data_IF_465663703061
#
_entry.id   IF_465663703061
#
_cell.length_a   1.000
_cell.length_b   1.000
_cell.length_c   1.000
_cell.angle_alpha   90.00
_cell.angle_beta   90.00
_cell.angle_gamma   90.00
#
_symmetry.space_group_name_H-M   'P 1'
#
loop_
_entity.id
_entity.type
_entity.pdbx_description
1 polymer ?
#
# COMPACT_ATOMS: atom_id res chain seq x y z
N UNK A 1 -62.98 -6.64 24.38
CA UNK A 1 -62.48 -6.74 25.69
C UNK A 1 -61.22 -6.25 25.17
N UNK A 2 -60.68 -4.95 25.50
CA UNK A 2 -59.91 -4.10 25.07
C UNK A 2 -58.44 -4.55 25.00
N UNK A 3 -57.66 -4.49 24.26
CA UNK A 3 -56.53 -3.94 23.99
C UNK A 3 -55.41 -4.03 25.17
N UNK A 4 -54.90 -5.36 25.95
CA UNK A 4 -53.21 -5.45 26.27
C UNK A 4 -52.49 -6.18 25.14
N UNK A 5 -52.14 -5.60 24.21
CA UNK A 5 -51.19 -6.31 23.57
C UNK A 5 -50.20 -4.97 22.52
N UNK A 6 -49.56 -4.01 23.45
CA UNK A 6 -48.81 -3.26 23.71
C UNK A 6 -47.04 -3.34 24.41
N UNK A 7 -46.19 -3.43 23.89
CA UNK A 7 -45.14 -3.29 24.92
C UNK A 7 -44.39 -4.55 25.61
N UNK A 8 -44.60 -5.39 24.64
CA UNK A 8 -43.51 -6.45 24.69
C UNK A 8 -42.36 -5.50 23.56
N UNK A 9 -42.19 -4.46 24.04
CA UNK A 9 -41.06 -3.86 23.42
C UNK A 9 -39.88 -4.16 23.93
N UNK A 10 -39.60 -5.34 23.90
CA UNK A 10 -37.98 -6.09 24.27
C UNK A 10 -36.76 -5.16 24.50
N UNK A 11 -37.13 -4.04 25.60
CA UNK A 11 -35.67 -3.17 25.81
C UNK A 11 -34.69 -3.73 25.93
N UNK A 12 -34.10 -4.34 24.42
CA UNK A 12 -32.85 -4.72 24.27
C UNK A 12 -31.97 -3.87 25.47
N UNK A 13 -32.03 -3.95 26.56
CA UNK A 13 -31.35 -3.31 27.63
C UNK A 13 -29.19 -3.54 26.56
N UNK A 14 -28.89 -2.97 25.41
CA UNK A 14 -27.60 -2.44 25.81
C UNK A 14 -26.82 -2.45 27.11
N UNK A 15 -26.58 -3.13 27.79
CA UNK A 15 -25.53 -3.03 28.68
C UNK A 15 -24.51 -2.45 27.81
N UNK A 16 -24.45 -1.31 27.53
CA UNK A 16 -23.62 -0.42 27.23
C UNK A 16 -22.43 -0.78 28.36
N UNK A 17 -21.53 -2.02 28.78
CA UNK A 17 -20.75 -2.65 29.61
C UNK A 17 -19.53 -1.80 29.32
N UNK A 18 -19.21 -0.26 29.29
CA UNK A 18 -17.93 0.12 30.07
C UNK A 18 -17.96 0.28 30.63
N UNK A 19 -17.18 -0.65 31.21
CA UNK A 19 -15.73 -1.04 32.12
C UNK A 19 -14.97 0.52 32.00
N UNK A 20 -15.20 0.80 33.06
CA UNK A 20 -14.17 2.37 33.41
C UNK A 20 -12.90 0.98 34.06
N UNK A 21 -12.27 1.12 32.58
CA UNK A 21 -11.30 0.69 32.91
C UNK A 21 -10.22 1.38 33.70
N UNK A 22 -10.25 0.73 35.02
CA UNK A 22 -9.10 1.45 36.17
C UNK A 22 -7.81 1.40 35.95
N UNK A 23 -7.30 2.27 34.90
CA UNK A 23 -5.84 2.61 35.17
C UNK A 23 -5.17 2.48 36.49
N UNK A 24 -5.79 3.24 37.82
CA UNK A 24 -4.98 3.42 38.65
C UNK A 24 -4.46 2.19 39.69
N UNK A 25 -4.89 0.62 39.35
CA UNK A 25 -4.34 -0.62 39.79
C UNK A 25 -3.51 -1.39 38.97
N UNK A 26 -2.70 -1.61 38.13
CA UNK A 26 -2.09 -1.87 37.32
C UNK A 26 -0.55 -1.90 38.01
N UNK A 27 -0.06 -0.59 38.73
CA UNK A 27 1.02 -0.34 39.33
C UNK A 27 0.77 -1.67 40.14
N UNK A 28 0.12 -2.62 40.76
CA UNK A 28 0.34 -3.15 41.48
C UNK A 28 0.44 -5.19 41.50
N UNK A 29 0.52 -4.77 39.82
CA UNK A 29 0.88 -6.52 39.20
C UNK A 29 2.26 -6.50 38.90
N UNK A 30 2.87 -7.65 38.90
CA UNK A 30 4.41 -8.22 38.75
C UNK A 30 4.67 -8.53 37.50
N UNK A 31 5.74 -7.10 37.15
CA UNK A 31 6.42 -7.00 35.67
C UNK A 31 7.05 -8.21 35.12
N UNK A 32 6.86 -8.48 33.99
CA UNK A 32 7.58 -10.01 33.15
C UNK A 32 7.98 -9.09 32.62
N UNK A 33 9.29 -9.41 32.11
CA UNK A 33 10.43 -8.28 31.67
C UNK A 33 10.15 -8.94 29.35
N UNK A 34 10.22 -8.78 28.51
CA UNK A 34 10.17 -9.34 27.22
C UNK A 34 11.28 -10.19 26.99
N UNK A 35 11.10 -11.35 26.61
CA UNK A 35 11.96 -12.22 26.14
C UNK A 35 11.50 -13.73 27.49
N UNK A 36 10.43 -13.31 28.24
CA UNK A 36 10.27 -13.97 29.37
C UNK A 36 9.03 -14.87 29.73
N UNK A 37 8.40 -14.39 28.21
CA UNK A 37 7.14 -15.07 28.02
C UNK A 37 6.09 -15.93 27.94
N UNK A 38 7.48 -16.68 27.41
CA UNK A 38 7.08 -18.49 27.17
C UNK A 38 7.56 -19.24 27.68
N UNK A 39 8.09 -18.85 29.64
CA UNK A 39 8.63 -19.73 30.46
C UNK A 39 7.62 -20.37 30.76
N UNK A 40 7.80 -21.81 31.06
CA UNK A 40 6.78 -22.95 31.76
C UNK A 40 7.27 -23.32 32.82
N UNK A 41 6.79 -23.86 33.83
CA UNK A 41 6.82 -25.08 34.81
C UNK A 41 6.44 -26.27 34.23
N UNK A 42 7.70 -27.30 34.47
CA UNK A 42 7.32 -28.88 34.00
C UNK A 42 7.96 -30.10 35.24
N UNK A 43 7.60 -29.49 36.60
CA UNK A 43 8.24 -30.24 37.59
C UNK A 43 6.70 -31.42 38.19
N UNK A 44 5.76 -30.87 37.63
CA UNK A 44 4.72 -31.61 38.14
C UNK A 44 4.56 -32.84 36.96
N UNK A 45 4.39 -34.25 37.08
CA UNK A 45 3.91 -35.25 36.02
C UNK A 45 2.69 -34.51 35.25
N UNK A 46 3.39 -34.44 34.12
CA UNK A 46 1.56 -34.29 33.01
C UNK A 46 1.24 -33.04 33.37
N UNK A 47 1.21 -32.58 34.01
CA UNK A 47 0.88 -30.87 34.07
C UNK A 47 1.97 -29.99 33.53
N UNK A 48 1.99 -28.71 32.79
CA UNK A 48 2.65 -27.88 33.08
C UNK A 48 1.89 -26.29 33.57
N UNK A 49 2.78 -25.51 33.90
CA UNK A 49 2.66 -24.14 34.34
C UNK A 49 2.89 -23.21 33.60
N UNK A 50 2.07 -22.57 33.02
CA UNK A 50 2.35 -21.70 32.29
C UNK A 50 1.42 -20.00 32.57
N UNK A 51 2.12 -19.17 31.88
CA UNK A 51 1.11 -17.70 31.61
C UNK A 51 0.35 -17.37 30.41
N UNK A 52 -1.05 -17.63 30.65
CA UNK A 52 -1.66 -17.56 30.02
C UNK A 52 -2.08 -15.91 29.53
N UNK A 53 -1.77 -15.42 28.59
CA UNK A 53 -1.68 -13.85 28.45
C UNK A 53 -2.80 -13.41 27.16
N UNK A 54 -3.22 -12.22 28.10
CA UNK A 54 -4.19 -11.65 27.61
C UNK A 54 -4.24 -11.25 26.05
N UNK A 55 -4.85 -10.41 24.95
CA UNK A 55 -4.53 -9.47 23.92
C UNK A 55 -4.25 -8.36 24.83
N UNK A 56 -3.36 -7.92 23.63
CA UNK A 56 -1.98 -6.48 24.42
C UNK A 56 -3.44 -5.46 23.81
N UNK A 57 -2.77 -4.84 24.90
CA UNK A 57 -3.97 -3.51 24.98
C UNK A 57 -4.01 -2.54 23.58
N UNK A 58 -4.34 -1.35 23.45
CA UNK A 58 -4.08 -0.42 22.41
C UNK A 58 -2.38 0.65 22.83
N UNK A 59 -2.01 1.14 21.62
CA UNK A 59 -1.07 1.94 22.66
C UNK A 59 -1.57 3.24 23.25
N UNK A 60 -0.76 3.18 24.22
CA UNK A 60 -1.20 4.51 25.52
C UNK A 60 -1.06 5.53 24.82
N UNK A 61 -0.41 6.52 23.88
CA UNK A 61 -0.28 7.61 23.30
C UNK A 61 -0.54 7.70 21.29
N UNK A 62 -1.50 8.33 21.08
CA UNK A 62 -1.28 8.68 19.49
C UNK A 62 -1.46 9.47 19.05
N UNK A 63 -0.86 9.72 17.91
CA UNK A 63 -1.05 11.53 16.72
C UNK A 63 -2.20 11.32 16.30
N UNK A 64 -3.20 11.20 17.00
CA UNK A 64 -4.60 11.39 16.12
C UNK A 64 -5.10 12.52 16.89
N UNK A 65 -6.50 13.09 16.06
CA UNK A 65 -7.28 13.80 16.83
C UNK A 65 -7.73 13.43 18.26
N UNK A 66 -8.28 14.59 18.70
CA UNK A 66 -9.37 14.08 20.19
C UNK A 66 -10.33 13.52 19.92
N UNK A 67 -10.94 12.81 18.92
CA UNK A 67 -11.80 12.41 18.21
C UNK A 67 -11.64 10.65 18.61
N UNK A 68 -10.14 10.77 18.31
CA UNK A 68 -9.70 8.63 18.59
C UNK A 68 -9.22 8.75 19.66
N UNK A 69 -7.80 9.76 20.45
CA UNK A 69 -7.24 9.70 21.47
C UNK A 69 -7.88 10.28 22.71
N UNK A 70 -8.95 10.83 22.79
CA UNK A 70 -9.65 11.03 23.77
C UNK A 70 -8.63 12.27 24.93
N UNK A 71 -8.77 11.47 26.23
CA UNK A 71 -7.41 12.58 27.02
C UNK A 71 -6.63 12.30 26.36
N UNK A 72 -5.90 11.08 25.64
CA UNK A 72 -4.39 11.11 25.09
C UNK A 72 -4.17 11.88 23.90
N UNK A 73 -4.15 12.42 23.21
CA UNK A 73 -3.86 13.25 22.30
C UNK A 73 -3.10 14.11 22.76
N UNK A 74 -1.73 14.22 21.88
CA UNK A 74 -0.62 14.71 21.43
C UNK A 74 -0.31 15.48 20.43
N UNK A 75 -0.67 16.92 20.43
CA UNK A 75 -0.60 17.98 19.51
C UNK A 75 0.58 17.56 18.46
N UNK A 76 0.77 17.51 17.41
CA UNK A 76 1.57 17.90 16.13
C UNK A 76 2.88 16.98 16.50
N UNK A 77 4.02 17.87 16.45
CA UNK A 77 5.34 16.84 16.39
C UNK A 77 5.60 16.32 17.89
N UNK A 78 5.01 16.81 18.62
CA UNK A 78 5.12 16.60 20.21
C UNK A 78 4.76 15.05 20.24
N UNK A 79 3.68 14.47 19.63
CA UNK A 79 3.33 13.22 20.01
C UNK A 79 4.50 12.06 19.70
N UNK A 80 5.61 12.59 18.72
CA UNK A 80 6.68 11.48 18.25
C UNK A 80 7.88 10.95 19.38
N UNK A 81 7.77 12.33 20.38
CA UNK A 81 8.43 12.27 21.59
C UNK A 81 7.77 11.46 22.98
N UNK A 82 6.57 11.80 22.54
CA UNK A 82 5.57 10.90 24.00
C UNK A 82 6.16 9.57 23.77
N UNK A 83 5.63 9.41 25.25
CA UNK A 83 6.06 7.78 25.52
C UNK A 83 4.76 7.11 25.44
N UNK A 84 4.92 6.04 23.87
CA UNK A 84 3.76 5.01 24.22
C UNK A 84 3.98 3.79 24.26
N UNK A 85 3.04 3.01 25.12
CA UNK A 85 3.19 1.89 25.80
C UNK A 85 2.05 0.48 25.49
N UNK A 86 2.08 -0.50 25.14
CA UNK A 86 0.75 -1.04 25.04
C UNK A 86 0.96 -2.28 25.99
N UNK A 87 0.10 -2.61 26.96
CA UNK A 87 0.36 -3.64 27.77
C UNK A 87 -0.66 -4.85 27.61
N UNK A 88 -0.57 -6.10 28.84
CA UNK A 88 -1.14 -7.03 28.44
C UNK A 88 -1.27 -8.01 29.69
N UNK A 89 -2.23 -8.25 30.86
CA UNK A 89 -2.31 -9.21 31.40
C UNK A 89 -1.84 -10.76 31.19
N UNK A 90 -1.45 -11.21 32.58
CA UNK A 90 -1.14 -12.83 32.33
C UNK A 90 -1.36 -13.38 33.29
N UNK A 91 -2.61 -14.72 33.49
CA UNK A 91 -2.51 -15.36 34.95
C UNK A 91 -1.92 -16.66 34.62
N UNK A 92 -1.68 -17.06 35.48
CA UNK A 92 -0.52 -18.55 36.33
C UNK A 92 -1.84 -19.77 35.72
N UNK A 93 -1.87 -20.21 34.78
CA UNK A 93 -2.24 -21.11 34.03
C UNK A 93 -1.82 -22.70 34.19
N UNK A 94 -2.92 -23.76 34.44
CA UNK A 94 -1.91 -25.17 34.73
C UNK A 94 -2.42 -25.59 32.93
N UNK A 95 -2.07 -26.68 32.33
CA UNK A 95 -1.94 -27.00 31.14
C UNK A 95 -1.86 -28.80 31.32
N UNK A 96 -2.78 -29.67 30.55
CA UNK A 96 -2.67 -30.86 30.85
C UNK A 96 -1.27 -31.60 29.52
N UNK A 97 -0.89 -32.37 29.86
CA UNK A 97 0.63 -33.00 29.21
C UNK A 97 0.03 -34.48 28.55
N UNK A 98 -0.36 -35.25 29.91
CA UNK A 98 -1.30 -36.38 29.99
C UNK A 98 -2.39 -36.48 30.37
N UNK A 99 -2.50 -38.24 31.34
CA UNK A 99 -3.23 -38.65 32.11
C UNK A 99 -3.03 -37.98 33.39
N UNK A 100 -3.62 -37.28 34.08
CA UNK A 100 -3.46 -36.77 35.23
C UNK A 100 -4.07 -38.28 36.17
N UNK A 101 -2.97 -38.67 37.55
CA UNK A 101 -3.39 -39.59 38.29
C UNK A 101 -4.32 -39.59 39.73
N UNK A 102 -5.04 -38.10 39.25
CA UNK A 102 -5.70 -37.27 40.08
C UNK A 102 -7.24 -37.35 39.99
N UNK A 103 -8.20 -37.97 40.44
CA UNK A 103 -9.35 -37.80 40.02
C UNK A 103 -10.16 -36.31 40.43
N UNK A 104 -9.49 -35.43 41.60
CA UNK A 104 -10.24 -34.16 41.63
C UNK A 104 -9.52 -32.78 40.01
N UNK A 105 -8.96 -33.30 39.67
CA UNK A 105 -7.94 -32.88 38.78
C UNK A 105 -8.40 -32.74 37.82
N UNK A 106 -9.05 -34.21 37.10
CA UNK A 106 -9.46 -34.68 35.86
C UNK A 106 -10.88 -33.97 35.91
N UNK A 107 -11.55 -33.88 37.34
CA UNK A 107 -12.51 -33.40 37.33
C UNK A 107 -12.86 -32.06 37.14
N UNK A 108 -11.58 -31.11 37.16
CA UNK A 108 -11.71 -29.79 36.60
C UNK A 108 -11.41 -29.37 35.69
N UNK A 109 -10.52 -30.32 34.73
CA UNK A 109 -9.81 -30.74 33.67
C UNK A 109 -10.69 -31.16 32.30
N UNK A 110 -12.50 -31.90 32.87
CA UNK A 110 -12.87 -32.74 32.55
C UNK A 110 -13.20 -32.48 30.73
N UNK A 111 -13.55 -31.21 30.46
CA UNK A 111 -13.57 -30.72 28.72
C UNK A 111 -12.53 -29.46 28.79
N UNK A 112 -12.02 -28.96 29.41
CA UNK A 112 -10.98 -27.97 29.12
C UNK A 112 -9.25 -28.68 29.01
N UNK A 113 -8.38 -28.40 28.08
CA UNK A 113 -7.02 -28.41 28.44
C UNK A 113 -6.22 -27.93 29.60
N UNK A 114 -6.99 -26.45 29.84
CA UNK A 114 -6.48 -25.67 30.64
C UNK A 114 -7.23 -25.43 32.02
N UNK A 115 -6.66 -25.15 33.01
CA UNK A 115 -7.42 -24.50 34.58
C UNK A 115 -6.63 -23.20 35.15
N UNK A 116 -7.77 -22.50 35.79
CA UNK A 116 -6.54 -21.52 36.43
C UNK A 116 -5.76 -22.61 37.94
N UNK A 117 -4.30 -21.51 37.97
CA UNK A 117 -3.88 -22.14 39.21
C UNK A 117 -4.70 -22.20 40.24
N UNK A 118 -5.53 -20.85 40.79
CA UNK A 118 -6.45 -20.73 41.44
C UNK A 118 -7.22 -21.62 42.11
N UNK A 119 -7.96 -21.70 41.10
CA UNK A 119 -8.70 -23.33 40.97
C UNK A 119 -7.89 -24.57 41.14
N UNK A 120 -7.04 -24.79 40.94
CA UNK A 120 -5.99 -25.99 40.94
C UNK A 120 -5.16 -25.77 42.19
N UNK A 121 -5.08 -25.11 42.54
CA UNK A 121 -4.85 -24.72 44.34
C UNK A 121 -5.45 -25.42 45.39
N UNK A 122 -6.87 -25.21 45.15
CA UNK A 122 -7.74 -25.51 46.32
C UNK A 122 -7.62 -27.28 46.07
N UNK A 123 -6.55 -28.08 45.24
CA UNK A 123 -7.01 -29.39 45.21
C UNK A 123 -6.06 -30.09 45.91
N UNK A 124 -6.47 -30.20 47.68
CA UNK A 124 -5.74 -30.76 48.46
C UNK A 124 -4.51 -31.55 48.78
N UNK A 125 -4.52 -32.62 47.73
CA UNK A 125 -3.72 -33.33 47.55
C UNK A 125 -2.77 -33.30 46.51
N UNK A 126 -2.97 -32.05 45.74
CA UNK A 126 -1.63 -31.82 44.45
C UNK A 126 -1.38 -30.00 44.81
N UNK A 127 -1.82 -29.73 45.90
CA UNK A 127 -1.49 -27.89 46.62
C UNK A 127 0.06 -27.84 46.63
N UNK A 128 0.81 -29.07 47.31
CA UNK A 128 2.28 -28.70 47.85
C UNK A 128 2.85 -28.47 46.83
N UNK A 129 2.80 -29.66 45.73
CA UNK A 129 3.40 -29.65 44.17
C UNK A 129 3.73 -28.35 43.22
N UNK A 130 1.61 -28.00 43.44
CA UNK A 130 1.79 -26.66 42.46
C UNK A 130 2.30 -25.71 43.32
N UNK A 131 2.29 -25.55 44.66
CA UNK A 131 2.88 -24.22 44.96
C UNK A 131 4.43 -24.37 45.05
N UNK A 132 5.36 -25.64 44.84
CA UNK A 132 6.46 -25.57 44.43
C UNK A 132 6.82 -25.35 42.63
N UNK A 133 5.99 -25.79 41.82
CA UNK A 133 5.47 -25.44 40.42
C UNK A 133 5.99 -23.65 39.86
N UNK A 134 4.28 -22.97 41.31
CA UNK A 134 4.55 -21.79 40.90
C UNK A 134 6.00 -20.78 41.82
N UNK A 135 6.84 -21.40 42.59
CA UNK A 135 7.73 -21.06 43.15
C UNK A 135 9.00 -20.66 42.05
N UNK A 136 9.00 -22.13 41.43
CA UNK A 136 9.63 -22.23 40.13
C UNK A 136 9.39 -21.22 39.10
N UNK A 137 8.20 -21.56 38.54
CA UNK A 137 7.85 -20.30 37.38
C UNK A 137 8.16 -18.85 37.92
N UNK A 138 7.35 -18.72 39.09
CA UNK A 138 7.67 -16.91 39.22
C UNK A 138 9.59 -16.95 39.42
N UNK A 139 10.12 -17.79 39.75
CA UNK A 139 11.76 -17.56 39.57
C UNK A 139 11.98 -17.09 38.06
N UNK A 140 11.46 -17.85 36.87
CA UNK A 140 11.74 -17.96 35.95
C UNK A 140 11.52 -16.60 35.57
N UNK A 141 10.58 -16.21 36.01
CA UNK A 141 9.34 -14.95 35.20
C UNK A 141 10.26 -13.64 36.42
N UNK A 142 11.06 -13.68 36.98
CA UNK A 142 11.57 -13.01 37.81
C UNK A 142 10.56 -12.09 38.63
N UNK A 143 9.49 -12.90 38.72
CA UNK A 143 8.40 -12.00 39.52
C UNK A 143 8.17 -12.11 41.45
N UNK A 144 7.94 -11.40 42.44
CA UNK A 144 7.68 -12.07 43.50
C UNK A 144 7.19 -13.56 43.94
N UNK A 145 7.38 -14.38 44.50
CA UNK A 145 7.11 -16.25 44.57
C UNK A 145 5.70 -16.11 44.61
N UNK A 146 4.87 -15.19 45.62
CA UNK A 146 3.30 -14.73 45.74
C UNK A 146 2.36 -14.65 44.66
N UNK A 147 3.06 -14.13 43.15
CA UNK A 147 2.38 -13.53 42.03
C UNK A 147 1.58 -14.81 41.70
N UNK A 148 0.45 -14.27 41.25
CA UNK A 148 -0.78 -15.05 40.21
C UNK A 148 -1.24 -14.48 39.38
N UNK A 149 -0.86 -13.17 39.50
CA UNK A 149 -0.80 -12.20 37.89
C UNK A 149 0.05 -11.28 37.58
N UNK A 150 0.58 -11.65 36.63
CA UNK A 150 1.71 -10.75 36.01
C UNK A 150 1.15 -9.64 34.92
N UNK A 151 2.01 -8.37 34.54
CA UNK A 151 1.67 -7.97 33.50
C UNK A 151 2.68 -7.82 32.81
N UNK A 152 2.92 -7.51 31.45
CA UNK A 152 3.85 -6.56 30.50
C UNK A 152 3.61 -5.98 29.81
N UNK A 153 4.50 -4.94 29.94
CA UNK A 153 4.85 -3.77 28.67
C UNK A 153 5.49 -3.95 28.15
N UNK A 154 5.25 -3.26 26.35
CA UNK A 154 6.35 -3.10 25.25
C UNK A 154 5.81 -1.49 24.56
N UNK A 155 7.34 -1.24 24.38
CA UNK A 155 7.32 0.28 23.77
C UNK A 155 6.27 0.05 22.27
N UNK A 156 5.79 1.21 22.22
CA UNK A 156 4.88 2.04 20.92
C UNK A 156 5.16 2.82 19.89
N UNK A 157 6.21 3.53 20.56
CA UNK A 157 7.51 4.48 19.49
C UNK A 157 6.97 4.42 17.95
N UNK A 158 7.16 3.15 17.60
CA UNK A 158 7.12 2.72 16.09
C UNK A 158 5.99 1.94 15.74
N UNK A 159 5.17 1.68 16.67
CA UNK A 159 4.15 0.94 16.00
C UNK A 159 2.62 1.93 15.32
N UNK A 160 2.33 0.63 13.93
CA UNK A 160 1.47 1.23 13.57
C UNK A 160 -0.10 2.15 14.28
N UNK A 161 -0.56 1.60 15.28
CA UNK A 161 -1.44 1.95 16.12
C UNK A 161 -0.59 3.74 16.53
N UNK A 162 0.36 4.07 16.70
CA UNK A 162 1.15 5.28 17.28
C UNK A 162 1.01 6.41 16.10
N UNK A 163 1.24 5.77 14.68
CA UNK A 163 1.35 6.62 13.65
C UNK A 163 0.20 6.60 12.90
N UNK A 164 -1.02 5.81 13.00
CA UNK A 164 -1.88 5.49 11.74
C UNK A 164 -3.08 5.69 12.44
N UNK A 165 -3.72 6.62 12.59
CA UNK A 165 -5.30 7.01 13.37
C UNK A 165 -6.54 5.74 13.08
N UNK A 166 -6.24 5.30 11.56
CA UNK A 166 -7.23 4.28 11.62
C UNK A 166 -7.44 2.88 12.48
N UNK A 167 -5.58 2.56 12.37
CA UNK A 167 -5.07 1.12 13.02
C UNK A 167 -5.77 1.25 14.70
N UNK A 168 -5.28 2.65 15.55
CA UNK A 168 -5.87 2.61 16.18
C UNK A 168 -7.34 3.10 16.17
N UNK A 169 -8.16 3.41 15.87
CA UNK A 169 -9.57 3.77 15.78
C UNK A 169 -10.07 2.06 15.90
N UNK A 170 -9.56 1.45 14.71
CA UNK A 170 -10.22 -0.04 14.96
C UNK A 170 -9.65 -0.88 16.40
N UNK A 171 -8.30 -0.82 17.06
CA UNK A 171 -7.96 -1.25 18.16
C UNK A 171 -8.90 -0.92 19.22
N UNK A 172 -9.23 0.58 19.67
CA UNK A 172 -10.01 1.39 20.06
C UNK A 172 -11.26 1.08 20.89
N UNK A 173 -12.13 0.65 19.02
CA UNK A 173 -13.09 0.99 19.07
C UNK A 173 -13.98 0.11 18.13
N UNK A 174 -12.87 -0.76 17.54
CA UNK A 174 -13.27 -1.99 16.29
C UNK A 174 -14.32 -1.39 15.20
N UNK A 175 -13.65 -0.15 14.75
CA UNK A 175 -14.41 1.01 13.93
C UNK A 175 -13.68 2.19 13.44
N UNK A 176 -13.59 2.61 12.11
CA UNK A 176 -13.04 3.56 11.89
C UNK A 176 -14.33 4.86 11.33
N UNK A 177 -15.52 4.75 11.78
CA UNK A 177 -16.06 5.70 11.48
C UNK A 177 -16.38 6.74 12.06
N UNK A 178 -15.42 7.06 12.85
CA UNK A 178 -15.43 8.34 13.93
C UNK A 178 -14.17 9.34 13.62
N UNK A 179 -13.23 8.76 12.05
CA UNK A 179 -12.54 9.32 11.52
C UNK A 179 -13.30 9.82 10.00
N UNK A 180 -12.99 11.05 9.56
CA UNK A 180 -13.32 11.47 8.02
C UNK A 180 -12.83 10.15 7.51
N UNK A 181 -13.82 10.03 6.19
CA UNK A 181 -13.62 8.98 5.04
C UNK A 181 -11.89 9.21 5.00
N UNK A 182 -11.75 8.28 4.91
CA UNK A 182 -9.98 8.45 4.43
C UNK A 182 -10.47 9.02 3.51
N UNK A 183 -9.63 10.36 2.93
CA UNK A 183 -9.79 11.21 1.85
C UNK A 183 -8.90 10.25 1.50
N UNK A 184 -8.94 8.86 0.52
CA UNK A 184 -8.87 8.53 -0.44
C UNK A 184 -9.06 9.60 -1.17
N UNK A 185 -8.35 10.51 -1.84
CA UNK A 185 -7.80 11.25 -2.89
C UNK A 185 -7.96 10.48 -4.28
N UNK A 186 -8.86 9.84 -4.24
CA UNK A 186 -9.60 10.27 -5.42
C UNK A 186 -9.11 12.01 -6.16
N UNK A 187 -8.39 12.37 -5.77
CA UNK A 187 -7.78 13.23 -6.59
C UNK A 187 -7.46 12.03 -8.14
N UNK A 188 -8.68 11.97 -8.64
CA UNK A 188 -8.49 11.40 -10.05
C UNK A 188 -6.43 11.96 -10.35
N UNK A 189 -5.80 11.10 -9.95
CA UNK A 189 -3.96 11.29 -10.17
C UNK A 189 -4.02 11.84 -11.72
N UNK A 190 -4.21 13.02 -11.45
CA UNK A 190 -4.24 14.13 -13.22
C UNK A 190 -2.52 13.85 -13.29
N UNK A 191 -2.69 13.52 -14.47
CA UNK A 191 -1.37 12.43 -14.56
C UNK A 191 -0.93 13.86 -15.08
N UNK A 192 0.77 13.96 -14.06
CA UNK A 192 1.22 15.39 -14.35
C UNK A 192 2.35 15.39 -15.53
N UNK A 193 2.21 14.46 -16.16
CA UNK A 193 2.42 13.82 -17.57
C UNK A 193 1.56 13.71 -18.65
N UNK A 194 0.57 14.49 -18.09
CA UNK A 194 -0.79 14.35 -19.45
C UNK A 194 -0.90 14.97 -20.92
N UNK A 195 0.37 15.74 -20.77
CA UNK A 195 0.61 16.26 -21.65
C UNK A 195 1.71 16.13 -22.97
N UNK A 196 2.47 14.46 -22.39
CA UNK A 196 3.05 14.18 -22.99
C UNK A 196 2.81 13.16 -24.58
N UNK A 197 3.42 13.44 -25.06
CA UNK A 197 3.02 12.79 -26.11
C UNK A 197 3.33 10.92 -26.09
N UNK A 198 2.28 10.08 -25.93
CA UNK A 198 2.27 8.81 -25.95
C UNK A 198 2.93 8.29 -26.92
N UNK A 199 4.19 6.97 -26.71
CA UNK A 199 4.38 6.57 -27.83
C UNK A 199 4.52 5.20 -27.09
N UNK A 200 3.52 4.21 -27.05
CA UNK A 200 3.29 2.38 -27.03
C UNK A 200 4.63 1.92 -27.75
N UNK A 201 5.74 1.04 -26.70
CA UNK A 201 6.78 0.40 -27.17
C UNK A 201 5.95 -1.17 -27.41
N UNK A 202 5.89 -1.76 -28.55
CA UNK A 202 5.05 -3.04 -28.35
C UNK A 202 6.20 -3.91 -29.19
N UNK A 203 7.53 -4.09 -29.43
CA UNK A 203 8.30 -4.99 -29.81
C UNK A 203 9.31 -4.86 -28.85
N UNK A 204 10.59 -5.84 -28.62
CA UNK A 204 11.81 -5.76 -28.02
C UNK A 204 12.61 -4.83 -28.80
N UNK A 205 12.73 -4.77 -30.12
CA UNK A 205 13.31 -3.27 -30.82
C UNK A 205 12.67 -2.33 -31.69
N UNK A 206 12.99 -0.85 -30.93
CA UNK A 206 11.84 0.24 -31.26
C UNK A 206 12.70 1.13 -32.47
N UNK A 207 12.17 1.98 -33.20
CA UNK A 207 13.31 3.13 -33.73
C UNK A 207 11.99 3.98 -33.52
N UNK A 208 12.41 5.41 -32.63
CA UNK A 208 11.61 6.51 -32.24
C UNK A 208 11.80 7.62 -32.41
N UNK A 209 11.08 8.10 -34.16
CA UNK A 209 11.54 9.59 -34.51
C UNK A 209 11.06 10.83 -33.78
N UNK A 210 12.17 11.23 -33.11
CA UNK A 210 11.71 12.32 -31.74
C UNK A 210 12.05 13.50 -32.43
N UNK A 211 10.95 14.78 -32.26
CA UNK A 211 10.97 16.56 -32.23
C UNK A 211 11.99 16.85 -31.03
N UNK A 212 13.13 17.89 -30.95
CA UNK A 212 13.45 18.12 -30.34
C UNK A 212 13.00 19.08 -29.16
N UNK A 213 13.32 18.58 -27.71
CA UNK A 213 12.01 19.56 -26.81
C UNK A 213 10.77 19.28 -26.56
N UNK A 214 10.50 18.41 -27.49
CA UNK A 214 8.94 18.00 -26.97
C UNK A 214 9.12 16.70 -26.01
N UNK A 215 8.20 16.54 -24.78
CA UNK A 215 8.04 15.49 -24.04
C UNK A 215 7.04 14.68 -24.59
N UNK A 216 8.21 13.54 -24.18
CA UNK A 216 7.21 12.21 -24.98
C UNK A 216 7.59 11.38 -23.46
N UNK A 217 5.99 10.13 -23.56
CA UNK A 217 6.19 9.04 -22.62
C UNK A 217 6.28 7.61 -23.21
N UNK A 218 7.12 7.43 -23.00
CA UNK A 218 7.08 5.60 -23.46
C UNK A 218 6.77 4.78 -22.46
N UNK A 219 5.53 4.08 -23.38
CA UNK A 219 4.71 3.34 -22.68
C UNK A 219 5.05 1.91 -23.08
N UNK A 220 4.80 1.05 -21.87
CA UNK A 220 5.09 -0.47 -22.17
C UNK A 220 3.79 -0.73 -22.47
N UNK A 221 3.70 -1.54 -23.83
CA UNK A 221 2.44 -2.69 -24.02
C UNK A 221 2.46 -3.47 -23.17
N UNK A 222 1.30 -3.35 -22.52
CA UNK A 222 1.08 -4.98 -21.60
C UNK A 222 0.93 -6.11 -22.08
N UNK A 223 0.64 -6.19 -23.33
CA UNK A 223 0.83 -7.42 -23.91
C UNK A 223 1.90 -8.13 -24.39
N UNK A 224 3.06 -7.25 -24.56
CA UNK A 224 4.79 -7.65 -24.94
C UNK A 224 4.82 -9.40 -23.99
N UNK A 225 4.50 -9.57 -23.09
CA UNK A 225 4.48 -10.94 -22.05
C UNK A 225 3.71 -11.63 -21.28
N UNK A 226 3.51 -12.55 -20.54
CA UNK A 226 2.97 -13.41 -20.12
C UNK A 226 2.66 -12.95 -18.77
N UNK A 227 1.49 -11.74 -18.51
CA UNK A 227 1.33 -11.69 -16.75
C UNK A 227 1.14 -10.23 -16.69
N UNK A 228 1.48 -9.46 -15.43
CA UNK A 228 1.51 -8.30 -15.08
C UNK A 228 3.07 -8.15 -14.71
N UNK A 229 3.35 -6.69 -15.24
CA UNK A 229 4.75 -5.64 -15.15
C UNK A 229 5.37 -6.51 -13.39
N UNK A 230 6.20 -6.44 -13.12
CA UNK A 230 6.35 -6.20 -11.83
C UNK A 230 8.08 -5.44 -11.65
N UNK A 231 8.43 -5.25 -12.49
CA UNK A 231 9.13 -3.85 -12.62
C UNK A 231 9.84 -4.00 -13.50
N UNK A 232 10.29 -2.78 -13.72
CA UNK A 232 10.59 -2.17 -15.33
C UNK A 232 11.92 -1.31 -14.78
N UNK A 233 13.03 -1.70 -15.13
CA UNK A 233 14.80 -0.95 -15.52
C UNK A 233 14.58 -0.58 -16.73
N UNK A 234 15.21 1.11 -16.45
CA UNK A 234 15.42 1.84 -17.82
C UNK A 234 17.08 2.12 -17.72
N UNK A 235 17.47 1.98 -18.83
CA UNK A 235 18.95 2.84 -18.90
C UNK A 235 19.08 4.04 -20.25
N UNK A 236 19.60 4.39 -19.96
CA UNK A 236 19.78 5.72 -21.06
C UNK A 236 21.54 5.67 -21.56
N UNK A 237 21.80 5.61 -22.60
CA UNK A 237 23.17 5.00 -23.13
C UNK A 237 24.16 4.55 -21.74
N UNK A 238 23.47 3.49 -21.45
CA UNK A 238 23.83 2.61 -20.40
C UNK A 238 24.03 3.05 -19.19
N UNK A 239 23.65 3.92 -18.76
CA UNK A 239 23.48 4.60 -17.60
C UNK A 239 22.02 4.45 -16.80
N UNK A 240 21.79 4.19 -15.79
CA UNK A 240 20.68 3.62 -14.92
C UNK A 240 19.58 4.94 -14.97
N UNK A 241 18.71 5.43 -14.93
CA UNK A 241 17.21 6.27 -15.21
C UNK A 241 16.68 6.25 -13.34
N UNK A 242 16.85 7.74 -13.05
CA UNK A 242 16.39 7.84 -11.75
C UNK A 242 14.67 7.92 -11.55
N UNK A 243 14.23 7.26 -10.66
CA UNK A 243 12.64 7.54 -10.33
C UNK A 243 12.35 8.66 -9.94
N UNK A 244 11.25 9.33 -9.78
CA UNK A 244 11.07 10.55 -9.32
C UNK A 244 10.10 10.40 -8.27
N UNK A 245 10.88 10.89 -6.97
CA UNK A 245 9.75 11.08 -5.99
C UNK A 245 9.04 11.81 -5.49
N UNK A 246 9.03 12.89 -6.07
CA UNK A 246 8.14 13.87 -5.92
C UNK A 246 7.33 14.69 -6.90
N UNK A 247 6.20 14.81 -6.97
CA UNK A 247 5.68 15.21 -8.41
C UNK A 247 5.47 16.37 -8.87
N UNK A 248 6.27 17.65 -9.30
CA UNK A 248 5.86 18.93 -9.93
C UNK A 248 5.51 18.11 -11.37
N UNK A 249 4.63 19.05 -12.17
CA UNK A 249 4.56 18.89 -13.34
C UNK A 249 5.57 18.57 -14.64
N UNK A 250 5.44 17.65 -15.12
CA UNK A 250 6.53 16.81 -15.90
C UNK A 250 7.11 18.08 -17.20
N UNK A 251 6.89 19.16 -17.50
CA UNK A 251 7.43 20.00 -17.98
C UNK A 251 8.45 20.83 -17.48
N UNK A 252 7.87 21.13 -16.06
CA UNK A 252 8.91 21.76 -14.76
C UNK A 252 9.87 20.73 -14.38
N UNK A 253 9.98 19.42 -14.56
CA UNK A 253 10.69 18.84 -14.31
C UNK A 253 12.83 19.92 -14.81
N UNK A 254 13.69 19.48 -14.25
CA UNK A 254 14.88 19.99 -13.99
C UNK A 254 15.30 18.59 -15.09
N UNK A 255 14.93 17.22 -14.81
CA UNK A 255 15.61 16.50 -15.79
C UNK A 255 15.51 16.16 -17.09
N UNK A 256 15.50 15.51 -18.04
CA UNK A 256 14.98 15.41 -19.18
C UNK A 256 14.95 14.41 -19.60
N UNK A 257 14.90 13.36 -18.66
CA UNK A 257 15.10 11.75 -18.67
C UNK A 257 14.91 11.41 -17.39
N UNK A 258 13.69 10.80 -17.06
CA UNK A 258 13.50 10.01 -15.54
C UNK A 258 12.24 9.15 -15.78
N UNK A 259 12.10 8.23 -15.18
CA UNK A 259 10.89 7.16 -14.91
C UNK A 259 9.46 7.75 -14.26
N UNK A 260 8.42 7.32 -14.88
CA UNK A 260 7.50 8.23 -14.08
C UNK A 260 6.67 7.81 -13.06
N UNK A 261 6.55 8.48 -12.26
CA UNK A 261 6.02 7.85 -11.03
C UNK A 261 4.57 6.28 -11.08
N UNK A 262 4.25 6.31 -11.71
CA UNK A 262 3.78 4.68 -12.13
C UNK A 262 4.88 3.59 -12.41
N UNK A 263 5.85 3.66 -12.22
CA UNK A 263 7.20 3.12 -12.53
C UNK A 263 7.17 2.39 -13.09
N UNK A 264 6.34 2.46 -14.36
CA UNK A 264 6.32 1.71 -15.56
C UNK A 264 7.13 2.24 -16.93
N UNK A 265 6.52 3.18 -16.71
CA UNK A 265 6.43 4.49 -17.85
C UNK A 265 8.05 5.32 -17.81
N UNK A 266 8.70 5.47 -19.22
CA UNK A 266 9.91 6.38 -19.04
C UNK A 266 9.34 7.77 -19.86
N UNK A 267 9.56 8.43 -19.16
CA UNK A 267 9.48 10.39 -19.66
C UNK A 267 11.17 10.88 -20.50
N UNK A 268 10.56 11.11 -21.29
CA UNK A 268 11.76 11.33 -22.66
C UNK A 268 11.62 13.07 -23.41
N UNK A 269 12.55 14.26 -22.82
CA UNK A 269 12.12 15.04 -23.42
C UNK A 269 14.11 15.70 -23.73
N UNK A 270 14.51 15.20 -25.29
CA UNK A 270 15.97 15.53 -25.59
C UNK A 270 15.93 16.52 -26.43
N UNK A 271 17.49 17.59 -26.19
CA UNK A 271 17.75 18.62 -27.05
C UNK A 271 17.90 18.01 -29.02
N UNK A 272 17.89 18.84 -29.49
CA UNK A 272 18.44 18.61 -30.87
C UNK A 272 19.77 17.81 -31.16
N UNK A 273 20.45 18.78 -30.29
CA UNK A 273 22.05 17.75 -29.89
C UNK A 273 22.34 16.70 -28.99
N UNK A 274 20.93 15.92 -27.93
CA UNK A 274 21.31 14.81 -27.23
C UNK A 274 20.77 14.17 -28.62
N UNK A 275 19.52 14.37 -29.28
CA UNK A 275 19.41 13.31 -30.51
C UNK A 275 20.40 13.05 -31.54
N UNK A 276 20.77 14.48 -32.19
CA UNK A 276 22.14 13.71 -32.86
C UNK A 276 22.95 12.86 -32.79
N UNK A 277 23.15 12.71 -31.16
CA UNK A 277 23.87 11.64 -30.69
C UNK A 277 23.32 9.87 -30.70
N UNK A 278 22.09 9.92 -31.72
CA UNK A 278 21.75 8.69 -31.94
C UNK A 278 21.52 8.11 -30.62
N UNK A 279 20.60 8.41 -29.12
CA UNK A 279 21.17 7.99 -28.01
C UNK A 279 20.06 6.68 -28.02
N UNK A 280 20.39 5.76 -27.43
CA UNK A 280 19.75 4.64 -27.21
C UNK A 280 18.97 4.61 -25.01
N UNK A 281 18.20 3.71 -25.43
CA UNK A 281 17.76 3.43 -24.26
C UNK A 281 17.00 1.67 -24.40
N UNK A 282 17.54 1.43 -23.34
CA UNK A 282 17.75 -0.30 -22.89
C UNK A 282 16.60 -0.57 -21.41
N UNK A 283 15.19 -1.33 -21.82
CA UNK A 283 14.27 -1.39 -20.58
C UNK A 283 14.24 -2.85 -20.39
N UNK A 284 14.35 -3.36 -19.05
CA UNK A 284 14.31 -4.27 -18.73
C UNK A 284 13.16 -4.69 -17.68
N UNK A 285 11.92 -5.33 -18.42
CA UNK A 285 10.97 -5.74 -17.86
C UNK A 285 10.96 -6.98 -17.24
N UNK A 286 10.51 -7.20 -16.41
CA UNK A 286 10.48 -8.31 -14.95
C UNK A 286 8.89 -8.47 -15.13
N UNK A 287 8.43 -9.97 -14.88
CA UNK A 287 6.84 -10.35 -14.92
C UNK A 287 6.75 -11.26 -13.55
N UNK A 288 5.92 -11.34 -13.36
CA UNK A 288 5.42 -12.53 -12.44
C UNK A 288 5.83 -14.23 -12.07
N UNK A 289 5.73 -14.76 -13.62
CA UNK A 289 6.81 -15.52 -14.12
C UNK A 289 8.21 -15.19 -14.32
N UNK A 290 9.15 -16.11 -14.06
CA UNK A 290 11.03 -15.53 -14.02
C UNK A 290 11.45 -15.60 -15.37
N UNK A 291 10.17 -14.85 -16.55
CA UNK A 291 10.50 -14.21 -17.51
C UNK A 291 11.01 -12.69 -17.37
N UNK A 292 12.02 -12.24 -18.11
CA UNK A 292 11.95 -11.05 -18.18
C UNK A 292 12.46 -10.89 -20.40
N UNK A 293 11.74 -9.44 -20.13
CA UNK A 293 11.98 -8.96 -21.59
C UNK A 293 12.54 -7.57 -21.57
N UNK A 294 13.87 -7.58 -22.25
CA UNK A 294 14.66 -6.77 -22.55
C UNK A 294 14.03 -5.67 -24.18
N UNK A 295 14.10 -4.49 -23.62
CA UNK A 295 13.51 -3.71 -24.85
C UNK A 295 14.15 -2.65 -25.28
N UNK A 296 14.93 -2.69 -26.43
CA UNK A 296 15.66 -1.60 -26.84
C UNK A 296 15.23 -0.76 -27.67
N UNK A 297 15.56 0.75 -27.65
CA UNK A 297 14.67 1.90 -28.42
C UNK A 297 15.76 2.81 -29.23
N UNK A 298 16.23 2.80 -30.48
CA UNK A 298 17.16 3.79 -30.76
C UNK A 298 16.17 4.94 -31.08
N UNK A 299 16.72 6.70 -30.56
CA UNK A 299 16.26 7.50 -30.68
C UNK A 299 16.61 8.41 -31.42
N UNK A 300 15.92 8.68 -32.59
CA UNK A 300 16.91 9.50 -33.62
C UNK A 300 15.54 10.74 -34.27
N UNK A 301 16.77 11.82 -34.71
CA UNK A 301 15.94 13.23 -34.90
C UNK A 301 15.06 13.15 -36.07
N UNK A 302 14.14 13.87 -35.66
CA UNK A 302 12.89 13.62 -36.69
C UNK A 302 13.04 14.56 -37.70
N UNK A 303 14.00 13.96 -38.89
CA UNK A 303 14.30 15.14 -40.10
C UNK A 303 12.49 15.81 -40.52
N UNK A 304 12.55 17.24 -40.43
CA UNK A 304 11.52 17.67 -41.50
C UNK A 304 11.49 16.91 -42.85
N UNK A 305 10.50 15.66 -43.01
CA UNK A 305 10.44 15.33 -44.30
C UNK A 305 9.99 16.81 -45.20
N UNK A 306 10.60 17.24 -45.89
CA UNK A 306 9.74 18.26 -47.49
C UNK A 306 9.09 16.88 -47.61
N UNK A 307 7.81 17.40 -47.77
CA UNK A 307 6.83 16.61 -48.46
C UNK A 307 7.13 17.19 -49.69
N UNK A 308 8.04 16.22 -51.08
CA UNK A 308 8.01 16.57 -52.20
C UNK A 308 6.65 16.79 -53.13
N UNK A 309 5.57 17.41 -52.58
CA UNK A 309 4.44 18.27 -53.65
C UNK A 309 3.91 19.10 -52.78
N UNK A 310 4.46 20.03 -51.99
CA UNK A 310 3.62 21.25 -51.83
C UNK A 310 4.61 22.36 -52.28
N UNK A 311 6.00 22.08 -52.60
CA UNK A 311 6.01 23.34 -53.54
C UNK A 311 5.26 23.02 -55.41
N UNK A 312 4.53 22.13 -55.50
CA UNK A 312 3.54 22.14 -56.72
C UNK A 312 2.60 22.76 -56.90
N UNK A 313 2.36 24.19 -56.11
CA UNK A 313 0.99 24.92 -56.21
C UNK A 313 1.22 26.08 -56.47
N UNK A 314 2.62 25.78 -57.77
CA UNK A 314 3.06 27.11 -58.38
C UNK A 314 2.26 26.67 -60.27
N UNK A 315 2.48 25.77 -60.53
CA UNK A 315 2.18 24.89 -61.72
C UNK A 315 0.43 24.81 -61.84
N UNK A 316 -0.47 25.39 -61.21
CA UNK A 316 -1.72 25.06 -61.32
C UNK A 316 -2.11 26.16 -62.20
N UNK A 317 -1.54 27.45 -62.24
CA UNK A 317 -1.67 28.62 -63.42
C UNK A 317 -1.28 28.18 -64.41
N UNK A 318 -0.23 27.04 -65.17
CA UNK A 318 0.20 26.89 -66.35
C UNK A 318 -0.16 25.77 -66.79
N UNK A 319 -1.44 24.67 -66.13
CA UNK A 319 -2.46 24.37 -67.13
C UNK A 319 -3.27 24.88 -66.93
N UNK A 320 -4.50 25.91 -66.07
CA UNK A 320 -5.38 26.67 -66.26
C UNK A 320 -4.85 27.43 -67.50
N UNK A 321 -3.68 28.26 -67.75
CA UNK A 321 -3.73 29.00 -68.83
C UNK A 321 -3.32 28.18 -70.30
N UNK A 322 -2.60 27.16 -70.01
CA UNK A 322 -3.05 26.22 -71.01
C UNK A 322 -4.26 25.50 -71.33
N UNK A 323 -5.28 25.56 -70.63
CA UNK A 323 -6.31 25.05 -70.76
C UNK A 323 -7.32 25.96 -71.18
N UNK A 324 -7.47 27.09 -70.64
CA UNK A 324 -8.24 28.32 -71.46
C UNK A 324 -7.47 28.87 -72.80
N UNK A 325 -5.87 28.82 -72.80
CA UNK A 325 -5.71 29.08 -74.20
C UNK A 325 -6.26 27.98 -75.44
N UNK A 326 -6.28 26.53 -74.95
CA UNK A 326 -6.74 25.78 -75.73
C UNK A 326 -8.53 25.83 -76.01
N UNK A 327 -8.59 26.38 -75.02
CA UNK A 327 -10.50 26.33 -75.22
C UNK A 327 -10.55 27.35 -76.03
N UNK A 328 -9.88 29.01 -75.60
CA UNK A 328 -10.37 30.12 -76.73
C UNK A 328 -9.79 29.62 -78.06
N UNK A 329 -8.71 29.43 -78.65
CA UNK A 329 -8.30 28.55 -79.49
C UNK A 329 -9.63 27.72 -80.19
N UNK A 330 -10.08 26.70 -79.38
CA UNK A 330 -11.10 26.10 -79.97
C UNK A 330 -12.36 26.49 -80.89
N UNK A 331 -12.77 27.87 -79.54
CA UNK A 331 -13.70 28.41 -79.85
C UNK A 331 -13.79 29.17 -81.26
N UNK A 332 -12.43 30.14 -81.12
CA UNK A 332 -11.94 30.60 -82.40
C UNK A 332 -12.27 29.73 -83.74
N UNK A 333 -11.60 28.82 -83.48
CA UNK A 333 -11.81 27.73 -84.86
C UNK A 333 -12.93 27.59 -85.02
N UNK A 334 -13.92 27.04 -84.48
CA UNK A 334 -15.59 26.85 -84.58
C UNK A 334 -16.45 28.23 -85.07
N UNK A 335 -15.57 29.17 -84.56
CA UNK A 335 -16.39 30.47 -84.95
C UNK A 335 -15.78 30.74 -86.37
N UNK A 336 -14.61 30.47 -86.81
CA UNK A 336 -14.47 30.85 -88.22
C UNK A 336 -14.76 29.87 -88.89
N UNK A 337 -15.07 28.54 -88.36
CA UNK A 337 -15.90 28.02 -89.18
C UNK A 337 -17.56 28.01 -89.95
N UNK A 338 -17.65 28.12 -88.61
CA UNK A 338 -19.41 29.10 -88.93
C UNK A 338 -19.49 29.49 -89.50
N UNK A 339 -18.27 30.92 -89.63
CA UNK A 339 -18.48 32.29 -90.55
C UNK A 339 -18.51 31.66 -92.04
N UNK A 340 -17.29 30.44 -92.44
CA UNK A 340 -17.04 29.86 -93.40
C UNK A 340 -18.02 29.32 -94.38
N UNK A 341 -18.83 28.04 -93.43
CA UNK A 341 -20.30 27.81 -93.62
C UNK A 341 -21.08 28.63 -94.04
N UNK A 342 -21.16 29.92 -93.23
CA UNK A 342 -22.79 31.23 -93.90
C UNK A 342 -21.92 32.00 -94.79
N UNK A 343 -21.24 31.80 -95.12
CA UNK A 343 -20.45 32.58 -96.94
C UNK A 343 -20.95 31.43 -97.86
#
# INVERSE_FOLDING_TARGET
>A
MILILFILSLTITFSDGKEKIKYTKISELSSVAPGLENQVDTNFQNLELFVEWSNWSCCSACCCPKAVCKQFETSGDKCKTVKSIQHRRGELMIRRKGATENGDLEKLLMNRDTAKFSEAISISSITDDLEKSRIALTKKLKVPPETLEVFQAKDCAQHSQKLDCWELAKCLYNSTEMLPEKEVTNVEERDVCENASILVLRDAYNILSLMPEQLYRLQIDRKIGDGNIVDANFTYNGKPVEKLKRVKDCEHQPKRIFQHPNSEDLIVRLSEAELAENPKIIAVISYQSPSQIEIAVDLVLKTKQKRPNEDRKQDDHWFSIILILSLALCTLIILALSLFFLR
#
